data_IF_578339962175
#
_entry.id   IF_578339962175
#
_cell.length_a   1.000
_cell.length_b   1.000
_cell.length_c   1.000
_cell.angle_alpha   90.00
_cell.angle_beta   90.00
_cell.angle_gamma   90.00
#
_symmetry.space_group_name_H-M   'P 1'
#
loop_
_entity.id
_entity.type
_entity.pdbx_description
1 polymer ?
#
# COMPACT_ATOMS: atom_id res chain seq x y z
N UNK A 1 -2.14 38.68 46.22
CA UNK A 1 -1.56 37.47 45.79
C UNK A 1 -2.19 36.53 46.22
N UNK A 2 -3.19 35.66 45.66
CA UNK A 2 -3.44 34.21 45.66
C UNK A 2 -3.88 33.52 44.49
N UNK A 3 -3.66 32.76 43.82
CA UNK A 3 -3.20 32.17 42.82
C UNK A 3 -4.38 31.07 43.01
N UNK A 4 -5.54 31.06 42.19
CA UNK A 4 -6.43 30.13 41.96
C UNK A 4 -6.52 28.93 40.66
N UNK A 5 -5.55 28.00 40.96
CA UNK A 5 -5.40 26.79 39.96
C UNK A 5 -6.04 25.63 40.32
N UNK A 6 -7.29 25.60 39.45
CA UNK A 6 -8.55 24.61 39.49
C UNK A 6 -7.96 23.79 38.36
N UNK A 7 -7.90 22.57 38.49
CA UNK A 7 -6.95 21.18 37.86
C UNK A 7 -8.12 21.08 37.09
N UNK A 8 -8.44 21.01 35.84
CA UNK A 8 -9.97 20.30 35.10
C UNK A 8 -8.88 19.24 34.83
N UNK A 9 -9.76 17.87 35.06
CA UNK A 9 -9.46 16.39 34.96
C UNK A 9 -10.13 16.53 33.37
N UNK A 10 -9.53 16.30 32.20
CA UNK A 10 -10.08 15.44 31.26
C UNK A 10 -10.32 14.46 30.59
N UNK A 11 -11.31 13.59 31.03
CA UNK A 11 -11.52 12.12 30.86
C UNK A 11 -11.97 11.88 29.42
N UNK A 12 -10.91 10.87 28.84
CA UNK A 12 -10.84 11.04 27.73
C UNK A 12 -11.68 9.48 27.34
N UNK A 13 -12.71 9.42 27.16
CA UNK A 13 -13.26 8.02 26.90
C UNK A 13 -13.27 7.58 25.59
N UNK A 14 -12.06 6.79 25.07
CA UNK A 14 -12.20 6.13 23.92
C UNK A 14 -12.70 4.76 23.85
N UNK A 15 -14.03 4.92 23.20
CA UNK A 15 -14.83 3.89 22.59
C UNK A 15 -13.78 2.98 21.81
N UNK A 16 -13.46 1.92 22.13
CA UNK A 16 -13.15 1.08 20.97
C UNK A 16 -13.83 0.33 20.61
N UNK A 17 -13.34 -0.23 19.00
CA UNK A 17 -14.58 -0.06 17.99
C UNK A 17 -14.14 -1.28 17.75
N UNK A 18 -15.13 -2.65 17.64
CA UNK A 18 -14.79 -4.21 17.23
C UNK A 18 -14.35 -4.11 15.76
N UNK A 19 -12.98 -4.43 15.82
CA UNK A 19 -12.61 -5.19 14.81
C UNK A 19 -12.87 -6.47 14.32
N UNK A 20 -14.12 -6.61 13.76
CA UNK A 20 -14.45 -7.63 12.94
C UNK A 20 -13.20 -8.31 11.94
N UNK A 21 -13.03 -9.04 12.76
CA UNK A 21 -11.44 -9.61 11.57
C UNK A 21 -12.22 -11.00 11.12
N UNK A 22 -13.16 -10.96 10.06
CA UNK A 22 -13.75 -12.17 9.30
C UNK A 22 -12.54 -12.89 8.94
N UNK A 23 -13.33 -14.33 9.09
CA UNK A 23 -11.93 -15.29 8.65
C UNK A 23 -11.64 -15.36 7.03
N UNK A 24 -10.18 -14.57 6.74
CA UNK A 24 -9.44 -15.40 5.62
C UNK A 24 -9.53 -17.01 5.68
N UNK A 25 -10.41 -17.48 4.84
CA UNK A 25 -9.85 -18.92 4.43
C UNK A 25 -8.41 -19.68 3.84
N UNK A 26 -7.98 -20.42 4.12
CA UNK A 26 -6.99 -20.87 3.40
C UNK A 26 -7.16 -21.13 2.00
N UNK A 27 -6.19 -20.26 0.82
CA UNK A 27 -6.32 -20.12 -0.42
C UNK A 27 -5.34 -19.72 -0.64
N UNK A 28 -4.45 -20.00 -1.85
CA UNK A 28 -2.74 -19.81 -2.34
C UNK A 28 -2.60 -18.49 -2.03
N UNK A 29 -0.93 -18.90 -1.58
CA UNK A 29 -0.26 -17.21 -1.16
C UNK A 29 -0.51 -16.74 -2.46
N UNK A 30 -1.62 -15.68 -2.17
CA UNK A 30 -1.91 -14.60 -3.55
C UNK A 30 -0.76 -13.80 -3.56
N UNK A 31 -0.23 -13.41 -4.75
CA UNK A 31 1.15 -12.60 -4.89
C UNK A 31 0.76 -11.41 -4.18
N UNK A 32 1.56 -10.28 -3.34
CA UNK A 32 1.28 -9.09 -2.82
C UNK A 32 0.92 -8.24 -3.83
N UNK A 33 -0.76 -7.97 -2.92
CA UNK A 33 -1.19 -6.70 -3.56
C UNK A 33 -1.57 -5.41 -3.47
N UNK A 34 -1.62 -4.39 -3.55
CA UNK A 34 -2.65 -3.16 -2.63
C UNK A 34 -3.61 -3.06 -4.05
N UNK A 35 -4.71 -3.05 -3.04
CA UNK A 35 -5.90 -2.62 -3.82
C UNK A 35 -6.54 -1.11 -3.12
N UNK A 36 -7.07 -0.27 -4.12
CA UNK A 36 -7.26 0.85 -3.86
C UNK A 36 -8.58 1.28 -4.12
N UNK A 37 -9.68 1.56 -3.31
CA UNK A 37 -10.86 2.22 -3.64
C UNK A 37 -10.60 3.81 -3.81
N UNK A 38 -11.48 4.24 -4.96
CA UNK A 38 -11.60 5.27 -5.89
C UNK A 38 -12.81 5.85 -5.40
N UNK A 39 -13.39 5.62 -4.28
CA UNK A 39 -14.53 6.49 -4.13
C UNK A 39 -12.87 7.26 -2.66
N UNK A 40 -12.57 6.76 -2.42
CA UNK A 40 -11.22 6.63 -0.77
C UNK A 40 -9.87 6.56 -1.16
N UNK A 41 -9.34 7.33 -2.48
CA UNK A 41 -8.30 6.84 -2.45
C UNK A 41 -7.47 7.07 -1.80
N UNK A 42 -6.56 6.11 -1.26
CA UNK A 42 -5.83 5.91 0.02
C UNK A 42 -4.88 4.21 -0.32
N UNK A 43 -3.19 4.99 -0.43
CA UNK A 43 -2.43 3.92 -0.33
C UNK A 43 -2.35 3.52 1.29
N UNK A 44 -1.52 2.13 1.25
CA UNK A 44 -1.27 1.31 2.61
C UNK A 44 -0.36 2.46 2.64
N UNK A 45 0.34 2.25 4.21
CA UNK A 45 1.68 2.09 5.14
C UNK A 45 3.08 1.90 4.34
N UNK A 46 3.91 2.74 4.28
CA UNK A 46 5.15 2.91 3.79
C UNK A 46 5.85 1.63 3.57
N UNK A 47 5.63 0.59 4.48
CA UNK A 47 6.52 -0.53 5.29
C UNK A 47 5.95 -1.38 4.11
N UNK A 48 4.59 -1.43 4.12
CA UNK A 48 3.82 -2.49 2.58
C UNK A 48 4.07 -2.34 1.47
N UNK A 49 4.21 -0.86 1.21
CA UNK A 49 4.51 -0.65 0.15
C UNK A 49 6.05 -1.15 -0.69
N UNK A 50 6.62 -1.13 0.67
CA UNK A 50 8.35 -1.09 0.29
C UNK A 50 8.49 -2.49 0.09
N UNK A 51 7.60 -3.42 1.28
CA UNK A 51 7.23 -5.12 0.81
C UNK A 51 7.01 -5.67 -0.36
N UNK A 52 5.40 -4.99 -0.91
CA UNK A 52 5.58 -5.03 -2.14
C UNK A 52 6.61 -4.62 -2.95
N UNK A 53 7.13 -3.96 -3.28
CA UNK A 53 8.43 -3.73 -4.41
C UNK A 53 9.59 -4.01 -3.84
N UNK A 54 9.81 -4.62 -2.80
CA UNK A 54 10.55 -4.87 -2.60
C UNK A 54 12.17 -4.33 -2.15
N UNK A 55 11.41 -2.89 -1.34
CA UNK A 55 12.26 -1.68 -1.54
C UNK A 55 12.58 -1.48 0.40
N UNK A 56 13.89 -1.68 0.49
CA UNK A 56 14.50 -1.40 1.96
C UNK A 56 14.87 0.16 2.69
N UNK A 57 15.07 0.79 1.11
CA UNK A 57 15.31 2.31 1.31
C UNK A 57 14.22 3.24 1.41
N UNK A 58 14.43 3.68 2.83
CA UNK A 58 13.30 5.11 3.26
C UNK A 58 12.55 5.83 1.70
N UNK A 59 13.81 6.51 1.25
CA UNK A 59 13.75 7.59 0.11
C UNK A 59 13.46 6.86 -0.71
N UNK A 60 13.20 5.38 -1.52
CA UNK A 60 13.24 5.01 -2.63
C UNK A 60 11.92 4.73 -2.14
N UNK A 61 11.52 3.97 -1.22
CA UNK A 61 9.76 3.53 -0.62
C UNK A 61 8.89 4.82 -0.63
N UNK A 62 9.33 6.25 -0.20
CA UNK A 62 8.43 7.48 -0.72
C UNK A 62 8.52 7.93 -1.92
N UNK A 63 9.26 7.90 -2.34
CA UNK A 63 9.11 8.31 -4.24
C UNK A 63 8.31 7.39 -4.78
N UNK A 64 8.33 5.79 -4.97
CA UNK A 64 7.72 4.80 -5.34
C UNK A 64 6.08 5.11 -4.99
N UNK A 65 5.91 5.13 -3.61
CA UNK A 65 4.42 5.75 -3.02
C UNK A 65 3.83 6.83 -3.29
N UNK A 66 4.94 7.60 -3.62
CA UNK A 66 4.31 8.89 -4.30
C UNK A 66 3.78 9.01 -5.97
N UNK A 67 4.69 7.76 -6.49
CA UNK A 67 4.33 7.56 -8.17
C UNK A 67 3.31 7.05 -7.85
N UNK A 68 2.74 5.70 -7.19
CA UNK A 68 2.19 4.71 -6.85
C UNK A 68 0.69 5.81 -6.62
N UNK A 69 0.58 6.74 -5.88
CA UNK A 69 -0.90 7.24 -5.26
C UNK A 69 -1.36 8.53 -7.06
N UNK A 70 -0.29 8.80 -7.59
CA UNK A 70 -0.44 9.62 -8.68
C UNK A 70 -0.84 8.92 -10.02
N UNK A 71 -0.31 7.58 -10.18
CA UNK A 71 -1.00 6.31 -11.04
C UNK A 71 -2.30 6.15 -10.64
N UNK A 72 -2.31 5.72 -9.37
CA UNK A 72 -4.00 5.51 -8.64
C UNK A 72 -5.14 6.26 -9.17
N UNK A 73 -4.41 7.68 -8.85
CA UNK A 73 -5.60 9.05 -9.09
C UNK A 73 -5.57 9.26 -10.91
N UNK A 74 -4.81 8.84 -11.60
CA UNK A 74 -5.25 8.95 -13.26
C UNK A 74 -5.89 7.74 -13.21
N UNK A 75 -5.81 6.43 -12.84
CA UNK A 75 -7.28 5.21 -13.64
C UNK A 75 -7.47 5.70 -13.13
N UNK A 76 -8.27 5.75 -11.25
CA UNK A 76 -9.76 6.08 -11.09
C UNK A 76 -10.25 7.44 -11.70
N UNK A 77 -9.81 8.46 -12.19
CA UNK A 77 -10.60 9.41 -12.87
C UNK A 77 -10.65 8.87 -14.61
N UNK A 78 -9.96 7.57 -15.07
CA UNK A 78 -10.34 7.52 -16.36
C UNK A 78 -11.98 7.30 -17.08
N UNK A 79 -12.11 8.23 -17.50
CA UNK A 79 -13.36 8.30 -18.12
C UNK A 79 -14.65 7.45 -18.46
N UNK A 80 -13.70 6.76 -19.10
CA UNK A 80 -14.34 5.40 -20.16
C UNK A 80 -15.08 4.09 -19.21
N UNK A 81 -14.63 3.77 -17.89
CA UNK A 81 -15.33 3.26 -17.03
C UNK A 81 -15.31 3.38 -15.55
N UNK A 82 -14.69 4.81 -14.93
CA UNK A 82 -14.59 5.11 -13.50
C UNK A 82 -14.57 3.89 -12.57
N UNK A 83 -13.40 2.77 -12.82
CA UNK A 83 -13.22 1.87 -11.79
C UNK A 83 -13.24 1.66 -10.28
N UNK A 84 -13.93 1.47 -9.55
CA UNK A 84 -14.70 1.34 -8.28
C UNK A 84 -13.52 1.01 -7.49
N UNK A 85 -12.19 0.55 -8.10
CA UNK A 85 -10.66 -0.25 -7.57
C UNK A 85 -9.67 -0.11 -8.72
N UNK A 86 -8.93 -0.12 -8.29
CA UNK A 86 -7.41 -0.06 -8.67
C UNK A 86 -6.62 -0.91 -7.85
N UNK A 87 -5.73 -2.06 -8.87
CA UNK A 87 -5.06 -3.30 -8.79
C UNK A 87 -3.64 -2.92 -8.43
N UNK A 88 -3.03 -3.50 -7.66
CA UNK A 88 -1.13 -2.99 -7.90
C UNK A 88 -0.79 -3.97 -7.34
N UNK A 89 0.26 -4.92 -8.80
CA UNK A 89 0.45 -6.19 -8.38
C UNK A 89 1.96 -6.18 -8.60
N UNK A 90 3.29 -6.64 -8.09
CA UNK A 90 4.48 -6.87 -8.94
C UNK A 90 4.48 -7.78 -9.74
N UNK A 91 5.29 -7.15 -10.98
CA UNK A 91 5.19 -7.92 -11.83
C UNK A 91 6.29 -9.34 -11.60
N UNK A 92 5.52 -9.91 -11.56
CA UNK A 92 6.70 -11.43 -11.80
C UNK A 92 7.27 -11.24 -12.72
N UNK A 93 8.97 -11.75 -13.20
CA UNK A 93 9.59 -11.75 -14.06
C UNK A 93 8.55 -13.08 -14.98
N UNK A 94 8.19 -12.79 -16.54
CA UNK A 94 7.93 -13.85 -17.42
C UNK A 94 8.66 -14.84 -17.78
N UNK A 95 8.58 -16.04 -17.07
CA UNK A 95 9.58 -17.43 -17.35
C UNK A 95 10.42 -16.98 -18.69
N UNK A 96 9.92 -16.70 -19.61
CA UNK A 96 11.02 -16.24 -21.05
C UNK A 96 12.00 -15.04 -21.12
N UNK A 97 12.04 -14.24 -19.74
CA UNK A 97 12.65 -12.82 -20.09
C UNK A 97 13.99 -13.03 -18.90
N UNK A 98 13.38 -14.53 -17.90
CA UNK A 98 14.67 -14.82 -17.49
C UNK A 98 15.77 -15.25 -18.31
N UNK A 99 15.01 -16.08 -18.91
CA UNK A 99 16.14 -17.13 -19.58
C UNK A 99 17.10 -16.31 -20.68
N UNK A 100 16.65 -14.84 -21.12
CA UNK A 100 17.40 -14.08 -22.22
C UNK A 100 18.81 -13.22 -21.17
N UNK A 101 17.95 -13.03 -19.81
CA UNK A 101 19.52 -12.88 -19.17
C UNK A 101 20.20 -13.37 -18.72
N UNK A 102 20.38 -14.98 -18.93
CA UNK A 102 21.24 -16.19 -18.61
C UNK A 102 22.06 -16.17 -19.67
N UNK A 103 21.16 -16.20 -21.01
CA UNK A 103 22.58 -16.11 -22.50
C UNK A 103 23.31 -15.42 -22.75
N UNK A 104 23.00 -14.37 -22.27
CA UNK A 104 23.75 -13.19 -22.67
C UNK A 104 25.18 -13.08 -21.09
N UNK A 105 24.92 -13.71 -20.17
CA UNK A 105 26.23 -13.89 -19.29
C UNK A 105 27.02 -14.59 -19.58
N UNK A 106 27.10 -15.57 -20.22
CA UNK A 106 27.80 -17.26 -20.31
C UNK A 106 29.11 -16.77 -21.86
N UNK A 107 29.22 -15.50 -22.47
CA UNK A 107 29.99 -14.74 -23.27
C UNK A 107 30.67 -14.16 -22.70
N UNK A 108 31.80 -14.29 -21.44
CA UNK A 108 33.21 -13.82 -21.47
C UNK A 108 34.59 -15.07 -21.22
#
# INVERSE_FOLDING_TARGET
MKLHAAIVVLAVLSTAAPAIAGPVGPDDAAAPRIVIDCAHPRLPPQHEVGALLGQHNIGQVYASRAALMAEARRACRRHDARPHRVVFERALPRSSEARRVADNRRSD
#
